data_IF_066903051097
#
_entry.id   IF_066903051097
#
_cell.length_a   1.000
_cell.length_b   1.000
_cell.length_c   1.000
_cell.angle_alpha   90.00
_cell.angle_beta   90.00
_cell.angle_gamma   90.00
#
_symmetry.space_group_name_H-M   'P 1'
#
loop_
_entity.id
_entity.type
_entity.pdbx_description
1 polymer ?
#
# COMPACT_ATOMS: atom_id res chain seq x y z
N UNK A 1 -3.87 -6.44 29.63
CA UNK A 1 -4.78 -6.39 28.20
C UNK A 1 -3.71 -7.37 27.27
N UNK A 2 -3.66 -8.27 26.57
CA UNK A 2 -3.47 -9.19 25.52
C UNK A 2 -3.19 -8.55 24.63
N UNK A 3 -2.08 -8.31 24.08
CA UNK A 3 -1.39 -7.52 23.11
C UNK A 3 -2.34 -7.61 21.61
N UNK A 4 -2.39 -6.70 20.54
CA UNK A 4 -3.25 -6.97 19.12
C UNK A 4 -2.20 -7.45 18.87
N UNK A 5 -2.68 -8.12 17.47
CA UNK A 5 -1.31 -8.99 16.46
C UNK A 5 -1.54 -8.32 15.27
N UNK A 6 -0.84 -7.72 14.69
CA UNK A 6 -0.99 -7.20 13.09
C UNK A 6 0.08 -8.20 11.97
N UNK A 7 -0.69 -8.35 10.60
CA UNK A 7 0.07 -8.90 10.04
C UNK A 7 0.01 -7.58 8.59
N UNK A 8 1.52 -7.29 7.96
CA UNK A 8 1.44 -6.46 6.98
C UNK A 8 2.35 -7.35 6.00
N UNK A 9 1.60 -7.64 4.95
CA UNK A 9 2.14 -7.89 3.94
C UNK A 9 2.66 -6.38 3.22
N UNK A 10 3.75 -7.03 2.56
CA UNK A 10 4.49 -5.69 1.80
C UNK A 10 5.24 -4.57 2.40
N UNK A 11 5.37 -5.04 4.03
CA UNK A 11 6.06 -4.38 5.33
C UNK A 11 7.38 -3.25 4.41
N UNK A 12 7.80 -4.27 3.48
CA UNK A 12 9.14 -3.18 2.73
C UNK A 12 8.84 -1.85 2.27
N UNK A 13 7.70 -1.66 1.91
CA UNK A 13 6.72 -0.80 1.27
C UNK A 13 6.78 0.41 2.30
N UNK A 14 6.42 1.46 0.89
CA UNK A 14 6.32 3.04 2.14
C UNK A 14 5.64 2.81 3.06
N UNK A 15 3.87 2.38 2.24
CA UNK A 15 2.79 2.38 3.51
C UNK A 15 3.29 1.53 4.72
N UNK A 16 3.79 0.49 4.48
CA UNK A 16 4.34 -1.02 5.28
C UNK A 16 5.36 -0.59 6.54
N UNK A 17 6.09 0.47 6.12
CA UNK A 17 6.92 0.86 6.79
C UNK A 17 6.16 1.68 8.15
N UNK A 18 5.91 2.96 7.47
CA UNK A 18 4.95 3.87 8.23
C UNK A 18 3.89 3.30 8.78
N UNK A 19 3.03 1.90 8.34
CA UNK A 19 2.37 1.29 9.54
C UNK A 19 2.69 0.45 10.54
N UNK A 20 3.86 0.03 10.17
CA UNK A 20 4.89 -0.76 11.15
C UNK A 20 5.02 -0.19 12.26
N UNK A 21 5.64 1.14 11.97
CA UNK A 21 5.99 2.08 13.43
C UNK A 21 4.76 2.36 14.27
N UNK A 22 3.82 2.78 13.34
CA UNK A 22 2.59 3.34 13.70
C UNK A 22 1.88 2.31 14.75
N UNK A 23 1.79 0.98 14.35
CA UNK A 23 1.22 -0.03 15.13
C UNK A 23 2.44 -0.20 16.08
N UNK A 24 3.61 -0.07 16.30
CA UNK A 24 4.56 -0.41 17.07
C UNK A 24 4.46 0.84 18.31
N UNK A 25 4.40 1.89 17.89
CA UNK A 25 3.66 2.65 19.18
C UNK A 25 2.23 2.78 19.76
N UNK A 26 1.50 1.75 19.22
CA UNK A 26 0.12 1.63 19.97
C UNK A 26 0.39 0.42 20.42
N UNK A 27 1.86 -0.16 20.74
CA UNK A 27 1.53 -1.50 21.45
C UNK A 27 1.57 -2.64 21.02
N UNK A 28 1.27 -2.65 19.77
CA UNK A 28 0.86 -4.15 19.27
C UNK A 28 2.29 -4.88 19.06
N UNK A 29 2.01 -6.49 18.60
CA UNK A 29 2.65 -7.26 17.88
C UNK A 29 2.74 -7.27 16.57
N UNK A 30 3.51 -7.14 15.52
CA UNK A 30 3.88 -6.47 14.11
C UNK A 30 4.60 -7.60 13.50
N UNK A 31 3.93 -8.19 12.57
CA UNK A 31 4.23 -9.29 11.73
C UNK A 31 4.56 -8.68 10.26
N UNK A 32 5.34 -9.05 9.87
CA UNK A 32 5.95 -8.48 8.40
C UNK A 32 5.98 -9.28 7.32
N UNK A 33 5.22 -9.36 6.51
CA UNK A 33 5.67 -10.64 5.29
C UNK A 33 6.63 -9.60 3.99
N UNK A 34 7.80 -10.00 3.89
CA UNK A 34 8.64 -9.84 2.57
C UNK A 34 9.03 -10.66 1.91
N UNK A 35 9.33 -10.54 0.40
CA UNK A 35 9.49 -11.50 -0.50
C UNK A 35 11.16 -11.41 -0.10
N UNK A 36 11.70 -12.71 -0.89
CA UNK A 36 13.04 -13.32 -0.62
C UNK A 36 13.42 -12.39 -1.76
N UNK A 37 14.74 -11.83 -1.88
CA UNK A 37 15.11 -11.15 -3.14
C UNK A 37 16.98 -11.39 -2.54
N UNK A 38 17.77 -11.14 -4.16
CA UNK A 38 19.55 -11.33 -4.54
C UNK A 38 19.81 -10.58 -2.58
N UNK A 39 19.41 -9.21 -3.54
CA UNK A 39 19.29 -7.75 -2.50
C UNK A 39 18.98 -7.81 -1.14
N UNK A 40 19.55 -6.74 -0.31
CA UNK A 40 18.50 -6.11 1.13
C UNK A 40 17.62 -5.33 0.06
N UNK A 41 16.35 -5.27 0.64
CA UNK A 41 14.97 -4.85 0.65
C UNK A 41 14.39 -4.45 1.46
N UNK A 42 15.19 -3.71 2.80
CA UNK A 42 14.46 -3.67 4.42
C UNK A 42 14.83 -2.29 4.77
N UNK A 43 15.50 -1.24 3.79
CA UNK A 43 15.86 0.02 4.26
C UNK A 43 15.08 0.74 5.19
N UNK A 44 13.82 0.48 4.33
CA UNK A 44 12.80 1.20 5.25
C UNK A 44 12.22 0.87 6.48
N UNK A 45 12.54 -0.29 6.92
CA UNK A 45 11.97 -1.14 7.85
C UNK A 45 13.34 -1.31 8.86
N UNK A 46 14.21 -1.46 8.41
CA UNK A 46 15.90 -1.49 9.44
C UNK A 46 16.10 -1.08 10.85
N UNK A 47 15.39 0.26 11.02
CA UNK A 47 15.78 0.96 12.12
C UNK A 47 14.64 0.10 13.25
N UNK A 48 13.50 -0.51 12.74
CA UNK A 48 12.54 -1.38 13.56
C UNK A 48 13.18 -2.66 13.61
N UNK A 49 14.30 -3.41 13.16
CA UNK A 49 14.84 -4.40 13.48
C UNK A 49 14.77 -5.14 14.67
N UNK A 50 14.58 -5.83 15.17
CA UNK A 50 14.93 -6.37 16.37
C UNK A 50 15.41 -8.03 16.31
N UNK A 51 16.90 -8.40 17.07
CA UNK A 51 17.25 -9.49 16.89
C UNK A 51 16.47 -10.70 17.33
N UNK A 52 16.53 -11.59 16.53
CA UNK A 52 15.61 -13.11 16.36
C UNK A 52 16.08 -13.78 17.80
N UNK A 53 17.01 -13.25 18.76
CA UNK A 53 17.34 -13.93 19.90
C UNK A 53 17.02 -12.98 21.32
N UNK A 54 16.33 -11.87 20.81
CA UNK A 54 15.81 -10.93 22.09
C UNK A 54 14.35 -11.90 22.13
N UNK A 55 14.12 -12.08 23.62
CA UNK A 55 13.10 -12.72 24.02
C UNK A 55 11.39 -12.33 24.02
N UNK A 56 11.78 -10.75 23.94
CA UNK A 56 10.32 -9.89 23.75
C UNK A 56 10.33 -9.04 22.57
N UNK A 57 10.39 -9.49 21.20
CA UNK A 57 10.20 -8.92 20.15
C UNK A 57 8.77 -8.69 19.86
N UNK A 58 8.60 -7.34 19.45
CA UNK A 58 7.48 -7.14 18.62
C UNK A 58 7.12 -6.60 17.37
N UNK A 59 8.61 -6.57 16.88
CA UNK A 59 8.61 -6.62 15.44
C UNK A 59 9.21 -7.83 14.89
N UNK A 60 8.12 -8.41 13.83
CA UNK A 60 8.86 -10.08 13.26
C UNK A 60 9.24 -10.57 11.76
N UNK A 61 9.57 -10.77 11.13
CA UNK A 61 9.58 -10.25 9.83
C UNK A 61 9.29 -11.95 9.24
N UNK A 62 8.85 -12.43 8.49
CA UNK A 62 8.30 -13.36 7.72
C UNK A 62 8.55 -13.62 6.30
N UNK A 63 9.21 -14.51 5.36
CA UNK A 63 9.85 -14.64 3.75
C UNK A 63 7.86 -15.62 3.54
N UNK A 64 7.71 -14.61 2.34
CA UNK A 64 6.62 -14.99 1.65
C UNK A 64 6.31 -14.13 1.06
N UNK A 65 5.40 -14.72 -0.31
CA UNK A 65 4.83 -13.91 -1.61
C UNK A 65 3.46 -13.99 -1.87
N UNK A 66 2.99 -13.22 -2.49
CA UNK A 66 1.58 -13.39 -3.06
C UNK A 66 1.13 -14.46 -3.91
N UNK A 67 2.23 -14.28 -4.39
CA UNK A 67 1.93 -15.24 -5.64
C UNK A 67 2.14 -17.11 -4.82
N UNK A 68 2.33 -17.00 -3.94
CA UNK A 68 2.39 -18.50 -2.73
C UNK A 68 1.50 -18.85 -1.64
N UNK A 69 0.10 -19.51 -2.26
CA UNK A 69 -0.75 -19.68 -0.92
C UNK A 69 0.03 -20.49 0.07
N UNK A 70 0.93 -21.23 -0.25
CA UNK A 70 1.56 -22.58 1.10
C UNK A 70 2.18 -21.13 1.92
N UNK A 71 2.86 -20.73 1.69
CA UNK A 71 3.40 -19.59 2.46
C UNK A 71 2.81 -18.70 3.35
N UNK A 72 1.48 -18.29 2.15
CA UNK A 72 0.51 -17.33 3.34
C UNK A 72 0.00 -18.18 4.33
N UNK A 73 -0.73 -18.93 3.67
CA UNK A 73 -1.37 -20.05 5.19
C UNK A 73 -0.39 -20.35 6.20
N UNK A 74 0.75 -20.83 5.95
CA UNK A 74 1.49 -20.53 6.89
C UNK A 74 1.93 -19.75 7.86
N UNK A 75 1.78 -18.59 7.44
CA UNK A 75 2.26 -17.47 8.19
C UNK A 75 0.79 -17.13 8.85
N UNK A 76 -0.26 -16.84 8.22
CA UNK A 76 -1.22 -16.81 9.00
C UNK A 76 -1.79 -17.55 10.03
N UNK A 77 -1.37 -19.05 9.94
CA UNK A 77 -1.57 -19.65 10.98
C UNK A 77 -0.61 -19.90 12.13
N UNK A 78 0.84 -19.51 11.76
CA UNK A 78 1.27 -19.17 13.07
C UNK A 78 1.58 -17.81 13.83
N UNK A 79 0.88 -17.12 13.29
CA UNK A 79 0.54 -15.67 13.87
C UNK A 79 -0.31 -15.52 14.32
N UNK A 80 -1.60 -16.17 13.80
CA UNK A 80 -3.33 -15.93 14.12
C UNK A 80 -3.20 -14.46 14.48
N UNK A 81 -3.31 -13.84 13.42
CA UNK A 81 -3.36 -12.34 13.85
C UNK A 81 -4.41 -11.57 14.02
N UNK A 82 -4.84 -10.42 14.57
CA UNK A 82 -6.47 -10.22 14.89
C UNK A 82 -6.56 -9.16 13.85
N UNK A 83 -5.47 -8.57 13.27
CA UNK A 83 -5.96 -7.46 12.03
C UNK A 83 -4.85 -8.39 10.99
N UNK A 84 -5.02 -7.63 9.61
CA UNK A 84 -4.20 -8.12 8.34
C UNK A 84 -4.70 -7.10 7.65
N UNK A 85 -3.39 -6.41 7.47
CA UNK A 85 -3.44 -4.78 6.44
C UNK A 85 -2.46 -5.64 5.15
N UNK A 86 -3.58 -5.68 4.17
CA UNK A 86 -3.18 -6.09 2.54
C UNK A 86 -2.47 -5.21 1.63
N UNK A 87 -1.06 -4.85 1.91
CA UNK A 87 -0.76 -3.72 1.28
C UNK A 87 0.12 -4.11 0.17
N UNK A 88 0.64 -5.53 0.13
CA UNK A 88 1.49 -5.33 -0.84
C UNK A 88 1.06 -5.78 -2.76
N UNK A 89 1.71 -5.38 -2.99
CA UNK A 89 1.17 -5.42 -4.64
C UNK A 89 2.67 -5.12 -5.70
N UNK A 90 1.92 -5.43 -7.28
CA UNK A 90 3.04 -4.87 -8.35
C UNK A 90 2.15 -3.53 -8.27
N UNK A 91 2.58 -2.43 -7.71
CA UNK A 91 2.11 -1.09 -7.74
C UNK A 91 2.40 -0.13 -8.88
N UNK A 92 3.10 -0.42 -9.49
CA UNK A 92 3.71 0.33 -11.17
C UNK A 92 2.81 0.22 -12.13
N UNK A 93 1.97 1.08 -12.11
CA UNK A 93 1.01 1.32 -13.58
C UNK A 93 1.81 1.08 -15.01
N UNK A 94 2.72 1.38 -15.22
CA UNK A 94 3.20 0.96 -16.72
C UNK A 94 4.03 -0.11 -16.88
N UNK A 95 4.48 -0.76 -15.44
CA UNK A 95 5.12 -2.25 -15.61
C UNK A 95 3.92 -2.99 -15.91
N UNK A 96 2.85 -2.78 -15.09
CA UNK A 96 1.53 -3.57 -15.32
C UNK A 96 1.27 -3.82 -16.85
N UNK A 97 1.71 -3.08 -17.93
CA UNK A 97 1.25 -3.46 -19.39
C UNK A 97 2.50 -4.38 -19.59
N UNK A 98 3.63 -4.15 -19.28
CA UNK A 98 4.98 -5.33 -19.36
C UNK A 98 4.71 -6.95 -18.95
N UNK A 99 3.90 -6.50 -17.77
CA UNK A 99 3.94 -7.69 -16.95
C UNK A 99 2.55 -8.44 -16.15
N UNK A 100 1.51 -8.08 -17.32
CA UNK A 100 -0.02 -8.15 -16.88
C UNK A 100 -0.07 -9.46 -15.80
N UNK A 101 0.11 -10.41 -16.18
CA UNK A 101 0.00 -12.04 -15.65
C UNK A 101 0.67 -11.87 -14.21
N UNK A 102 2.09 -11.20 -13.96
CA UNK A 102 2.23 -11.35 -12.71
C UNK A 102 1.24 -10.04 -11.57
N UNK A 103 1.31 -9.02 -12.76
CA UNK A 103 -0.25 -8.06 -11.83
C UNK A 103 -1.22 -8.62 -10.97
N UNK A 104 -1.81 -9.55 -12.23
CA UNK A 104 -2.91 -10.12 -11.81
C UNK A 104 -2.86 -10.89 -10.99
N UNK A 105 -1.51 -11.67 -10.87
CA UNK A 105 -1.29 -13.26 -9.79
C UNK A 105 -1.51 -12.38 -8.74
N UNK A 106 -0.18 -11.56 -8.22
CA UNK A 106 0.03 -10.61 -6.55
C UNK A 106 -0.90 -10.02 -6.17
N UNK A 107 -1.69 -9.50 -7.30
CA UNK A 107 -2.52 -7.99 -6.69
C UNK A 107 -3.82 -8.56 -6.60
N UNK A 108 -4.19 -9.36 -7.52
CA UNK A 108 -5.65 -9.92 -7.78
C UNK A 108 -5.62 -11.06 -7.14
N UNK A 109 -4.96 -11.94 -7.44
CA UNK A 109 -5.22 -13.69 -7.01
C UNK A 109 -4.10 -13.82 -5.64
N UNK A 110 -3.96 -12.70 -5.37
CA UNK A 110 -2.88 -12.81 -3.86
C UNK A 110 -3.28 -12.11 -2.53
N UNK A 111 -4.40 -11.07 -3.30
CA UNK A 111 -5.78 -10.82 -1.91
C UNK A 111 -6.58 -12.01 -1.48
N UNK A 112 -7.02 -12.90 -2.60
CA UNK A 112 -8.17 -14.11 -3.04
C UNK A 112 -7.17 -14.90 -1.60
N UNK A 113 -6.04 -15.20 -2.08
CA UNK A 113 -5.49 -16.18 -1.36
C UNK A 113 -5.43 -15.53 0.15
N UNK A 114 -5.08 -14.63 0.77
CA UNK A 114 -5.27 -14.20 1.88
C UNK A 114 -6.49 -14.58 2.27
N UNK A 115 -7.52 -13.69 1.89
CA UNK A 115 -8.63 -13.77 2.81
C UNK A 115 -8.74 -15.53 2.72
N UNK A 116 -9.37 -16.33 1.76
CA UNK A 116 -8.92 -17.97 1.70
C UNK A 116 -7.88 -18.40 2.84
N UNK A 117 -7.23 -17.95 2.94
CA UNK A 117 -6.12 -18.43 4.03
C UNK A 117 -6.93 -18.08 5.64
N UNK A 118 -7.60 -16.75 5.36
CA UNK A 118 -8.56 -16.77 6.80
C UNK A 118 -9.56 -17.35 6.90
N UNK A 119 -10.56 -18.07 5.89
CA UNK A 119 -11.43 -18.77 5.71
C UNK A 119 -10.87 -20.11 6.03
N UNK A 120 -10.20 -20.66 5.72
CA UNK A 120 -9.49 -22.09 5.78
C UNK A 120 -9.35 -22.65 6.98
N UNK A 121 -8.04 -21.00 7.67
CA UNK A 121 -7.88 -21.42 9.24
C UNK A 121 -8.74 -21.28 10.04
N UNK A 122 -10.46 -20.78 9.76
CA UNK A 122 -11.71 -20.73 11.04
C UNK A 122 -10.78 -19.22 11.41
N UNK A 123 -10.66 -18.18 11.00
CA UNK A 123 -10.35 -16.76 11.64
C UNK A 123 -11.42 -15.56 11.50
N UNK A 124 -12.52 -16.07 10.60
CA UNK A 124 -13.17 -15.52 9.80
C UNK A 124 -14.40 -14.57 10.72
N UNK A 125 -14.08 -15.05 12.08
CA UNK A 125 -14.79 -14.08 13.22
C UNK A 125 -13.97 -13.15 13.54
N UNK A 126 -12.51 -13.13 13.58
CA UNK A 126 -11.45 -13.26 14.66
C UNK A 126 -10.43 -11.62 14.06
N UNK A 127 -10.10 -12.41 13.12
CA UNK A 127 -9.53 -11.52 11.80
C UNK A 127 -9.91 -10.70 11.08
N UNK A 128 -9.74 -9.03 11.22
CA UNK A 128 -10.40 -7.91 10.68
C UNK A 128 -8.87 -7.63 9.27
N UNK A 129 -9.80 -7.90 8.32
CA UNK A 129 -9.00 -7.44 7.16
C UNK A 129 -9.35 -6.26 6.15
N UNK A 130 -7.80 -5.74 6.39
CA UNK A 130 -7.76 -4.07 5.13
C UNK A 130 -7.21 -4.31 4.15
N UNK A 131 -8.14 -4.25 2.69
CA UNK A 131 -7.22 -4.62 1.55
C UNK A 131 -7.12 -2.86 0.59
N UNK A 132 -5.52 -2.62 0.84
CA UNK A 132 -5.23 -1.49 0.14
C UNK A 132 -5.98 -1.30 -1.75
N UNK A 133 -7.07 -0.57 -1.40
CA UNK A 133 -7.23 -0.92 -3.02
C UNK A 133 -6.83 1.05 -3.42
N UNK A 134 -7.61 1.35 -4.63
CA UNK A 134 -6.51 2.66 -5.15
C UNK A 134 -7.44 3.28 -6.27
N UNK A 135 -7.39 4.48 -6.61
CA UNK A 135 -8.43 5.13 -6.95
C UNK A 135 -8.07 5.07 -9.01
N UNK A 136 -6.86 4.20 -8.97
CA UNK A 136 -6.81 3.79 -10.64
C UNK A 136 -7.92 2.78 -10.75
N UNK A 137 -8.91 2.32 -10.18
CA UNK A 137 -9.99 1.93 -10.28
C UNK A 137 -11.17 2.64 -10.79
N UNK A 138 -11.10 3.92 -10.44
CA UNK A 138 -12.08 4.77 -11.02
C UNK A 138 -11.62 4.92 -12.96
N UNK A 139 -10.12 5.22 -13.33
CA UNK A 139 -9.41 5.08 -14.20
C UNK A 139 -9.92 6.27 -15.00
N UNK A 140 -11.05 5.83 -16.52
CA UNK A 140 -11.79 6.56 -16.57
C UNK A 140 -13.43 7.56 -15.93
N UNK A 141 -12.80 8.36 -15.59
CA UNK A 141 -13.70 8.82 -14.27
C UNK A 141 -15.27 9.30 -14.58
N UNK A 142 -16.22 8.15 -14.07
CA UNK A 142 -17.66 8.71 -14.57
C UNK A 142 -18.19 10.09 -13.89
N UNK A 143 -17.99 10.43 -12.59
CA UNK A 143 -18.36 11.51 -12.16
C UNK A 143 -17.39 11.91 -11.37
N UNK A 144 -17.36 13.84 -11.00
CA UNK A 144 -16.83 14.35 -10.06
C UNK A 144 -17.68 15.06 -8.91
N UNK A 145 -17.07 15.40 -8.02
CA UNK A 145 -15.91 14.36 -7.25
C UNK A 145 -16.78 12.83 -6.91
N UNK A 146 -15.36 12.32 -6.99
CA UNK A 146 -15.88 10.37 -7.01
C UNK A 146 -15.92 10.24 -5.74
N UNK A 147 -17.21 9.36 -5.12
CA UNK A 147 -17.44 8.45 -3.68
C UNK A 147 -16.97 7.70 -4.09
N UNK A 148 -17.41 6.51 -2.85
CA UNK A 148 -17.49 4.92 -2.72
C UNK A 148 -18.39 4.60 -3.59
N UNK A 149 -19.57 5.62 -4.47
CA UNK A 149 -20.37 4.77 -4.97
C UNK A 149 -19.99 5.03 -6.72
N UNK A 150 -19.45 5.77 -6.73
CA UNK A 150 -19.11 6.50 -8.33
C UNK A 150 -18.26 5.23 -9.05
N UNK A 151 -19.15 4.68 -10.14
CA UNK A 151 -18.45 3.21 -11.15
C UNK A 151 -17.22 3.60 -11.37
N UNK A 152 -16.74 2.26 -10.96
CA UNK A 152 -15.40 2.44 -11.78
C UNK A 152 -15.25 1.93 -12.97
N UNK A 153 -14.25 2.21 -13.78
CA UNK A 153 -13.83 2.19 -15.16
C UNK A 153 -12.08 1.93 -15.23
N UNK A 154 -11.46 0.75 -14.64
CA UNK A 154 -9.93 0.46 -15.01
C UNK A 154 -9.65 0.90 -15.90
N UNK A 155 -8.41 1.88 -16.30
CA UNK A 155 -7.52 1.69 -17.68
C UNK A 155 -6.45 1.20 -17.89
N UNK A 156 -5.52 0.25 -17.14
CA UNK A 156 -4.59 -0.34 -16.92
C UNK A 156 -5.03 -1.45 -16.18
N UNK A 157 -3.95 -2.87 -16.23
CA UNK A 157 -3.67 -3.91 -15.81
C UNK A 157 -3.95 -4.14 -14.29
N UNK A 158 -2.58 -2.93 -13.79
CA UNK A 158 -3.16 -3.30 -12.16
C UNK A 158 -4.39 -2.38 -11.93
N UNK A 159 -4.79 -1.59 -12.35
CA UNK A 159 -6.15 -1.29 -11.86
C UNK A 159 -7.29 -2.28 -12.02
N UNK A 160 -7.43 -2.91 -13.34
CA UNK A 160 -8.10 -4.17 -13.36
C UNK A 160 -7.81 -5.42 -12.40
N UNK A 161 -6.74 -5.53 -12.21
CA UNK A 161 -6.09 -6.64 -10.78
C UNK A 161 -6.50 -5.81 -9.35
N UNK A 162 -6.15 -4.69 -9.21
CA UNK A 162 -7.42 -4.56 -7.94
C UNK A 162 -8.62 -3.64 -8.15
N UNK A 163 -9.44 -4.12 -8.85
CA UNK A 163 -10.60 -4.15 -9.20
C UNK A 163 -11.19 -5.50 -8.86
N UNK A 164 -10.26 -6.01 -9.09
CA UNK A 164 -10.62 -7.96 -8.56
C UNK A 164 -10.73 -7.70 -7.21
N UNK A 165 -9.41 -7.84 -6.57
CA UNK A 165 -9.01 -7.67 -4.67
C UNK A 165 -10.45 -6.64 -4.56
N UNK A 166 -10.85 -5.35 -4.34
CA UNK A 166 -11.78 -4.88 -4.60
C UNK A 166 -13.20 -6.01 -3.78
N UNK A 167 -13.85 -6.43 -5.36
CA UNK A 167 -14.83 -6.87 -5.13
C UNK A 167 -15.24 -8.27 -4.71
N UNK A 168 -13.39 -9.27 -4.46
CA UNK A 168 -13.49 -10.05 -3.45
C UNK A 168 -13.36 -9.87 -2.57
N UNK A 169 -13.14 -8.51 -1.88
CA UNK A 169 -13.02 -8.35 -0.43
C UNK A 169 -14.43 -8.14 -0.32
N UNK A 170 -15.22 -7.33 -0.49
CA UNK A 170 -16.60 -7.24 -0.79
C UNK A 170 -16.98 -8.72 -0.85
N UNK A 171 -17.08 -9.09 -1.56
CA UNK A 171 -17.69 -10.52 -1.39
C UNK A 171 -17.50 -11.52 -0.44
N UNK A 172 -16.43 -11.68 0.11
CA UNK A 172 -15.94 -12.29 1.23
C UNK A 172 -16.90 -11.49 3.01
N UNK A 173 -16.95 -10.37 2.83
CA UNK A 173 -17.39 -9.44 3.88
C UNK A 173 -18.61 -10.32 3.56
N UNK A 174 -19.83 -10.05 2.28
CA UNK A 174 -21.55 -10.57 2.47
C UNK A 174 -21.54 -11.75 2.87
N UNK A 175 -20.68 -12.72 1.52
CA UNK A 175 -20.86 -14.11 1.70
C UNK A 175 -20.72 -14.99 3.13
N UNK A 176 -19.72 -14.62 3.72
CA UNK A 176 -18.81 -15.27 5.12
C UNK A 176 -19.14 -14.58 6.30
N UNK A 177 -19.28 -13.43 6.42
CA UNK A 177 -19.14 -12.28 7.62
C UNK A 177 -17.99 -12.18 8.27
N UNK A 178 -17.33 -11.92 6.66
CA UNK A 178 -15.98 -11.24 7.56
C UNK A 178 -16.00 -9.97 7.72
N UNK A 179 -14.69 -9.35 8.95
CA UNK A 179 -14.85 -8.25 9.02
C UNK A 179 -13.60 -7.43 7.98
N UNK A 180 -13.73 -7.19 6.80
CA UNK A 180 -13.49 -7.10 5.57
C UNK A 180 -13.71 -5.78 4.95
N UNK A 181 -12.77 -4.66 4.92
CA UNK A 181 -13.18 -3.65 3.84
C UNK A 181 -11.47 -3.08 3.18
N UNK A 182 -11.82 -2.40 2.15
CA UNK A 182 -11.35 -1.46 1.31
C UNK A 182 -10.91 -0.08 1.36
N UNK A 183 -9.52 0.69 1.73
CA UNK A 183 -9.73 2.14 1.32
C UNK A 183 -8.84 1.87 -0.02
N UNK A 184 -9.88 3.12 -0.90
CA UNK A 184 -9.35 3.70 -1.70
C UNK A 184 -8.33 4.85 -1.97
N UNK A 185 -7.73 4.25 -2.42
CA UNK A 185 -6.20 5.27 -1.52
C UNK A 185 -6.03 6.09 -2.95
N UNK A 186 -5.75 7.28 -2.66
CA UNK A 186 -5.43 7.99 -3.93
C UNK A 186 -3.94 8.63 -3.42
N UNK A 187 -3.19 9.49 -4.62
CA UNK A 187 -1.64 9.11 -4.06
C UNK A 187 -1.13 9.68 -2.75
N UNK A 188 -0.41 9.49 -2.26
CA UNK A 188 0.45 9.09 -0.95
C UNK A 188 1.76 8.96 -1.07
N UNK A 189 2.50 10.07 -0.45
CA UNK A 189 4.15 10.24 -0.91
C UNK A 189 4.62 10.76 0.34
N UNK A 190 6.04 10.48 0.46
CA UNK A 190 7.06 10.93 1.89
C UNK A 190 8.08 10.64 1.07
N UNK A 191 9.47 11.11 2.21
CA UNK A 191 10.67 11.20 1.77
C UNK A 191 10.95 9.62 1.78
N UNK A 192 10.48 8.73 1.88
CA UNK A 192 10.17 6.80 1.52
C UNK A 192 10.33 6.37 0.39
N UNK A 193 9.35 7.14 -0.39
CA UNK A 193 8.44 6.92 -1.64
C UNK A 193 9.52 5.82 -2.29
N UNK A 194 9.08 5.53 -3.32
CA UNK A 194 9.64 4.72 -3.92
C UNK A 194 10.74 5.04 -5.13
N UNK A 195 11.61 5.35 -5.54
CA UNK A 195 12.54 6.23 -6.68
C UNK A 195 11.70 6.54 -8.20
N UNK A 196 10.89 5.28 -8.18
CA UNK A 196 10.78 5.33 -9.90
C UNK A 196 9.48 6.18 -9.70
N UNK A 197 8.58 6.31 -9.05
CA UNK A 197 7.45 7.19 -8.56
C UNK A 197 7.25 8.84 -8.84
N UNK A 198 6.76 9.37 -9.68
CA UNK A 198 6.93 11.05 -9.86
C UNK A 198 7.50 12.02 -8.98
N UNK A 199 6.74 11.71 -7.62
CA UNK A 199 7.34 12.98 -6.82
C UNK A 199 8.71 12.27 -6.62
N UNK A 200 9.17 11.15 -6.09
CA UNK A 200 10.00 11.05 -5.74
C UNK A 200 11.35 10.58 -6.92
N UNK A 201 10.84 10.81 -7.73
CA UNK A 201 11.82 11.18 -9.27
C UNK A 201 12.18 12.06 -9.63
N UNK A 202 11.40 13.18 -9.32
CA UNK A 202 11.34 14.80 -9.61
C UNK A 202 12.66 15.31 -8.29
N UNK A 203 11.67 15.17 -6.90
CA UNK A 203 13.00 15.54 -6.06
C UNK A 203 14.31 15.23 -5.99
N UNK A 204 14.81 13.76 -6.37
CA UNK A 204 15.72 12.88 -7.07
C UNK A 204 16.49 14.05 -7.54
N UNK A 205 15.86 13.80 -8.70
CA UNK A 205 16.50 14.89 -10.14
C UNK A 205 16.82 16.23 -10.03
N UNK A 206 16.06 16.59 -9.35
CA UNK A 206 16.15 18.32 -8.74
C UNK A 206 17.65 18.56 -8.00
N UNK A 207 17.81 17.32 -6.48
CA UNK A 207 18.94 17.31 -6.34
C UNK A 207 20.33 17.16 -6.68
N UNK A 208 20.05 15.87 -7.90
CA UNK A 208 21.44 15.96 -8.63
C UNK A 208 21.76 16.44 -9.54
N UNK A 209 20.65 17.39 -10.31
CA UNK A 209 20.66 19.05 -11.06
C UNK A 209 21.73 19.88 -10.01
N UNK A 210 21.17 20.07 -8.89
CA UNK A 210 21.66 20.97 -7.90
C UNK A 210 23.19 20.63 -7.81
N UNK A 211 23.51 19.23 -7.95
CA UNK A 211 24.76 18.67 -7.29
C UNK A 211 26.20 18.65 -8.59
N UNK A 212 24.95 19.05 -9.72
CA UNK A 212 25.94 18.87 -11.02
C UNK A 212 26.36 17.50 -11.66
N UNK A 213 25.28 16.64 -10.87
CA UNK A 213 25.53 15.44 -11.39
C UNK A 213 24.56 14.73 -12.36
N UNK A 214 23.54 15.59 -12.94
CA UNK A 214 22.89 15.38 -14.00
C UNK A 214 22.44 16.27 -14.89
N UNK A 215 22.41 16.61 -16.16
CA UNK A 215 22.40 17.72 -16.71
C UNK A 215 20.02 18.45 -16.52
N UNK A 216 19.89 17.26 -16.70
CA UNK A 216 18.03 17.72 -17.25
C UNK A 216 17.24 16.27 -16.58
N UNK A 217 16.08 16.70 -16.34
CA UNK A 217 14.64 15.61 -15.81
C UNK A 217 13.70 15.74 -16.89
N UNK A 218 13.33 14.29 -17.38
CA UNK A 218 12.28 14.23 -18.51
C UNK A 218 11.21 13.70 -17.41
N UNK A 219 10.45 14.36 -17.86
CA UNK A 219 8.95 14.19 -17.35
C UNK A 219 8.04 14.17 -18.52
N UNK A 220 6.46 13.63 -18.54
CA UNK A 220 5.55 13.40 -19.08
C UNK A 220 4.61 14.83 -19.24
N UNK A 221 3.24 14.32 -19.34
CA UNK A 221 2.43 15.50 -18.47
C UNK A 221 2.60 16.45 -17.84
N UNK A 222 3.10 17.33 -17.82
CA UNK A 222 2.83 18.32 -16.39
C UNK A 222 1.86 18.99 -16.23
N UNK A 223 0.59 18.98 -16.98
CA UNK A 223 -0.52 19.28 -16.39
C UNK A 223 -1.47 18.53 -15.86
N UNK A 224 -1.31 16.59 -15.31
CA UNK A 224 -1.56 15.89 -14.97
C UNK A 224 -2.02 16.19 -13.28
N UNK A 225 -3.15 16.60 -13.41
CA UNK A 225 -3.87 16.70 -11.74
C UNK A 225 -3.66 15.25 -10.89
N UNK A 226 -3.56 15.16 -9.96
CA UNK A 226 -3.86 14.59 -8.42
C UNK A 226 -3.81 15.08 -7.12
N UNK A 227 -4.54 14.14 -6.54
CA UNK A 227 -4.42 14.61 -5.48
C UNK A 227 -3.52 13.93 -4.69
N UNK A 228 -2.85 14.44 -3.62
CA UNK A 228 -1.57 14.21 -3.03
C UNK A 228 -1.74 14.17 -1.71
N UNK A 229 -1.68 12.95 -0.91
CA UNK A 229 -1.51 13.40 0.75
C UNK A 229 0.02 12.84 1.18
N UNK A 230 0.07 12.74 2.50
CA UNK A 230 1.06 12.15 3.25
C UNK A 230 0.78 10.97 3.88
N UNK A 231 1.53 9.81 3.36
CA UNK A 231 1.73 8.44 3.71
C UNK A 231 1.14 8.37 5.14
N UNK A 232 2.05 8.97 6.56
CA UNK A 232 1.10 9.11 7.54
C UNK A 232 -0.01 9.04 7.81
N UNK A 233 -0.61 9.96 7.18
CA UNK A 233 -2.21 10.07 7.17
C UNK A 233 -3.23 8.79 6.64
N UNK A 234 -2.58 8.68 5.55
CA UNK A 234 -2.70 7.08 5.11
C UNK A 234 -2.84 6.04 5.99
N UNK A 235 -1.69 5.89 6.73
CA UNK A 235 -1.74 4.31 7.55
C UNK A 235 -2.70 4.69 8.82
N UNK A 236 -2.45 6.02 9.28
CA UNK A 236 -3.52 5.98 10.40
C UNK A 236 -4.92 5.81 9.59
N UNK A 237 -5.44 6.04 8.88
CA UNK A 237 -6.71 6.11 8.13
C UNK A 237 -7.03 4.33 7.86
N UNK A 238 -6.04 3.69 7.27
CA UNK A 238 -6.10 2.20 7.29
C UNK A 238 -6.46 1.16 8.96
N UNK A 239 -5.79 2.11 9.61
CA UNK A 239 -6.23 1.50 11.27
C UNK A 239 -7.21 1.98 11.55
N UNK A 240 -8.04 3.05 11.60
CA UNK A 240 -8.98 3.67 11.91
C UNK A 240 -10.46 3.15 11.04
N UNK A 241 -10.32 2.49 9.94
CA UNK A 241 -11.35 1.84 9.26
C UNK A 241 -11.16 0.22 10.12
N UNK A 242 -10.43 -0.22 10.38
CA UNK A 242 -9.88 -1.87 11.15
C UNK A 242 -10.83 -1.51 12.58
N UNK A 243 -10.98 -0.28 13.18
CA UNK A 243 -10.99 -0.01 14.60
C UNK A 243 -12.97 0.24 14.62
N UNK A 244 -13.62 0.50 13.16
CA UNK A 244 -14.76 0.74 13.48
C UNK A 244 -15.59 -0.21 13.60
N UNK A 245 -17.41 -0.35 14.23
CA UNK A 245 -17.92 -1.36 14.69
C UNK A 245 -18.03 -2.50 13.47
N UNK A 246 -18.73 -1.74 12.47
CA UNK A 246 -19.07 -2.09 10.86
C UNK A 246 -18.03 -2.00 10.12
N UNK A 247 -17.83 -3.03 9.25
CA UNK A 247 -16.97 -3.10 7.63
C UNK A 247 -17.46 -2.20 7.09
N UNK A 248 -16.16 -0.96 6.59
CA UNK A 248 -17.31 -0.46 5.46
C UNK A 248 -15.81 0.13 4.45
N UNK A 249 -16.43 0.18 3.29
CA UNK A 249 -14.98 0.72 2.09
C UNK A 249 -15.26 2.18 2.23
N UNK A 250 -13.68 3.04 2.19
CA UNK A 250 -13.44 4.45 2.23
C UNK A 250 -12.82 4.90 1.25
N UNK A 251 -13.31 5.73 0.63
CA UNK A 251 -12.12 7.03 -0.09
C UNK A 251 -11.16 7.53 0.65
N UNK A 252 -9.88 7.69 0.23
CA UNK A 252 -9.08 8.22 1.02
C UNK A 252 -8.34 9.06 0.32
N UNK A 253 -8.32 10.59 0.58
CA UNK A 253 -8.24 11.95 -0.48
C UNK A 253 -8.08 12.80 0.62
N UNK A 254 -6.69 13.95 -0.32
CA UNK A 254 -7.34 14.83 0.74
C UNK A 254 -7.95 16.21 0.40
N UNK A 255 -9.13 15.94 -1.13
CA UNK A 255 -9.67 16.90 -1.68
C UNK A 255 -9.60 17.50 -2.62
N UNK A 256 -7.94 17.93 -2.46
CA UNK A 256 -6.62 19.17 -3.21
C UNK A 256 -6.46 18.49 -4.36
N UNK A 257 -6.23 18.87 -5.59
CA UNK A 257 -5.59 18.24 -6.96
C UNK A 257 -4.29 19.62 -6.99
N UNK A 258 -3.55 18.77 -6.90
CA UNK A 258 -2.07 19.96 -8.20
C UNK A 258 -1.55 18.85 -9.10
N UNK A 259 -1.29 19.82 -9.91
CA UNK A 259 -0.39 19.54 -11.28
C UNK A 259 0.89 18.86 -10.98
N UNK A 260 1.75 18.21 -12.14
CA UNK A 260 3.03 17.91 -11.68
C UNK A 260 3.70 18.82 -12.28
N UNK A 261 3.54 19.94 -12.61
CA UNK A 261 4.17 21.69 -12.88
C UNK A 261 4.27 21.87 -11.25
N UNK A 262 3.04 21.90 -10.81
CA UNK A 262 3.01 22.70 -9.18
C UNK A 262 4.09 21.97 -8.39
N UNK A 263 4.41 20.53 -8.47
CA UNK A 263 5.39 19.62 -8.03
C UNK A 263 6.91 20.24 -8.12
N UNK A 264 6.73 20.28 -9.43
CA UNK A 264 8.35 20.42 -9.89
C UNK A 264 9.01 21.86 -9.34
N UNK A 265 7.46 22.73 -9.40
CA UNK A 265 7.90 24.40 -8.82
C UNK A 265 8.27 24.12 -7.80
N UNK A 266 7.04 24.02 -6.87
CA UNK A 266 7.86 23.07 -5.19
C UNK A 266 8.89 23.03 -4.76
N UNK A 267 9.40 22.39 -5.39
CA UNK A 267 10.35 21.17 -5.32
C UNK A 267 11.78 22.49 -6.11
N UNK A 268 11.71 22.91 -6.79
CA UNK A 268 12.65 23.44 -7.02
C UNK A 268 12.97 24.92 -6.33
N UNK A 269 11.39 25.61 -5.88
CA UNK A 269 11.59 26.35 -4.63
C UNK A 269 12.26 26.31 -3.27
N UNK A 270 12.16 24.73 -3.56
CA UNK A 270 13.07 24.42 -1.79
C UNK A 270 14.82 24.73 -1.98
N UNK A 271 15.23 24.45 -3.06
CA UNK A 271 16.20 23.90 -3.46
C UNK A 271 17.07 25.17 -4.22
N UNK A 272 16.57 26.37 -4.15
CA UNK A 272 17.35 27.25 -5.05
C UNK A 272 17.40 27.02 -6.55
N UNK A 273 16.31 26.40 -7.50
CA UNK A 273 16.60 26.35 -8.62
C UNK A 273 15.81 27.37 -9.69
N UNK A 274 16.16 28.20 -10.48
CA UNK A 274 15.27 28.76 -10.95
C UNK A 274 14.94 27.42 -12.30
N UNK A 275 13.34 27.55 -12.73
CA UNK A 275 12.80 27.20 -13.64
C UNK A 275 12.51 28.01 -14.99
N UNK A 276 13.34 27.03 -15.96
CA UNK A 276 13.32 28.39 -17.28
C UNK A 276 12.10 28.40 -18.04
#
# INVERSE_FOLDING_TARGET
MTKKIALITGVTGQDGAYLAAFLLDKGYEVHGIKRRTSLFNTDRIDHLYQDPHVADRHFVLHHGDMTDSSSLVRIIQQVQPDEIYNLAAQSHVAVSFEEPEYTANSDALGALRVLEAIRILGLEKRTRFYQASTSELFGLVQETPQSEKTPFYPRSPYGVAKLYAYWITVNYREAYGMYACNGILYNHESPIRGETFVTRKITRALARIKLGLQDCLYLGNLHAKRDWGHARDYVEMQWLMLQQAEPEDYVIATGVQYSVRDIVSAACAEIDIAIP
#
